data_IF_093963962176
#
_entry.id   IF_093963962176
#
_cell.length_a   1.000
_cell.length_b   1.000
_cell.length_c   1.000
_cell.angle_alpha   90.00
_cell.angle_beta   90.00
_cell.angle_gamma   90.00
#
_symmetry.space_group_name_H-M   'P 1'
#
loop_
_entity.id
_entity.type
_entity.pdbx_description
1 polymer ?
#
# COMPACT_ATOMS: atom_id res chain seq x y z
N UNK A 1 -20.38 26.70 -29.12
CA UNK A 1 -21.38 26.21 -27.68
C UNK A 1 -20.35 26.56 -26.15
N UNK A 2 -21.13 27.11 -25.75
CA UNK A 2 -20.63 27.03 -23.96
C UNK A 2 -21.22 26.46 -23.58
N UNK A 3 -20.09 25.56 -22.79
CA UNK A 3 -20.67 24.47 -21.46
C UNK A 3 -21.66 25.26 -20.72
N UNK A 4 -22.66 25.21 -19.78
CA UNK A 4 -23.38 25.87 -18.89
C UNK A 4 -22.81 24.94 -17.36
N UNK A 5 -22.35 25.37 -16.62
CA UNK A 5 -22.53 25.13 -15.24
C UNK A 5 -23.45 23.50 -14.97
N UNK A 6 -24.56 23.73 -14.70
CA UNK A 6 -26.05 22.56 -14.76
C UNK A 6 -25.56 21.48 -15.54
N UNK A 7 -25.21 22.08 -16.68
CA UNK A 7 -24.86 20.06 -17.54
C UNK A 7 -23.76 19.80 -17.38
N UNK A 8 -22.44 20.99 -17.15
CA UNK A 8 -21.47 20.05 -16.30
C UNK A 8 -21.50 19.25 -15.37
N UNK A 9 -22.35 19.84 -14.55
CA UNK A 9 -22.40 19.28 -13.11
C UNK A 9 -23.02 17.84 -13.12
N UNK A 10 -24.04 17.91 -13.74
CA UNK A 10 -24.88 16.66 -14.19
C UNK A 10 -23.82 16.14 -14.73
N UNK A 11 -23.07 15.88 -15.62
CA UNK A 11 -22.12 15.27 -16.03
C UNK A 11 -21.11 14.70 -14.85
N UNK A 12 -20.88 15.43 -14.29
CA UNK A 12 -19.84 14.69 -13.15
C UNK A 12 -20.39 13.85 -12.04
N UNK A 13 -21.80 14.04 -11.84
CA UNK A 13 -22.77 13.38 -11.40
C UNK A 13 -23.08 12.15 -11.61
N UNK A 14 -23.15 12.19 -12.88
CA UNK A 14 -23.14 10.65 -13.83
C UNK A 14 -21.99 9.84 -13.84
N UNK A 15 -21.25 10.33 -13.92
CA UNK A 15 -19.77 9.80 -13.94
C UNK A 15 -19.17 9.26 -12.46
N UNK A 16 -19.29 10.14 -11.06
CA UNK A 16 -19.03 9.77 -10.00
C UNK A 16 -20.25 8.73 -9.57
N UNK A 17 -21.36 8.96 -10.34
CA UNK A 17 -22.30 7.33 -10.08
C UNK A 17 -22.07 5.84 -10.75
N UNK A 18 -21.75 6.34 -12.15
CA UNK A 18 -21.32 4.86 -12.70
C UNK A 18 -19.69 4.79 -12.20
N UNK A 19 -19.02 5.35 -11.79
CA UNK A 19 -17.47 5.08 -10.91
C UNK A 19 -17.78 3.95 -9.58
N UNK A 20 -18.76 4.88 -9.20
CA UNK A 20 -19.12 4.03 -7.72
C UNK A 20 -20.13 2.94 -7.97
N UNK A 21 -20.62 3.28 -8.69
CA UNK A 21 -21.70 1.60 -8.82
C UNK A 21 -20.73 0.36 -9.61
N UNK A 22 -19.60 0.64 -10.32
CA UNK A 22 -18.68 -0.13 -10.73
C UNK A 22 -17.90 -0.44 -10.34
N UNK A 23 -17.33 -0.01 -9.01
CA UNK A 23 -16.47 0.13 -7.72
C UNK A 23 -16.89 -0.71 -6.70
N UNK A 24 -18.09 -0.56 -6.53
CA UNK A 24 -18.80 -0.68 -5.52
C UNK A 24 -19.34 -2.65 -5.55
N UNK A 25 -19.91 -3.07 -6.69
CA UNK A 25 -20.11 -3.89 -6.98
C UNK A 25 -19.67 -4.62 -7.39
N UNK A 26 -18.16 -4.56 -8.10
CA UNK A 26 -16.91 -5.30 -8.01
C UNK A 26 -16.19 -5.46 -6.50
N UNK A 27 -16.38 -4.58 -5.42
CA UNK A 27 -16.03 -4.81 -4.29
C UNK A 27 -16.68 -5.92 -3.52
N UNK A 28 -18.34 -5.67 -3.93
CA UNK A 28 -19.35 -6.96 -2.87
C UNK A 28 -19.07 -8.63 -3.56
N UNK A 29 -19.05 -8.65 -4.80
CA UNK A 29 -18.47 -9.72 -6.06
C UNK A 29 -17.30 -10.19 -5.56
N UNK A 30 -16.24 -9.73 -5.40
CA UNK A 30 -14.71 -10.37 -5.03
C UNK A 30 -15.17 -10.19 -3.20
N UNK A 31 -16.19 -10.18 -2.83
CA UNK A 31 -15.44 -10.24 -0.92
C UNK A 31 -14.35 -9.36 -0.24
N UNK A 32 -13.54 -8.28 -1.13
CA UNK A 32 -12.31 -7.72 -0.91
C UNK A 32 -12.57 -7.24 0.61
N UNK A 33 -11.88 -7.49 1.56
CA UNK A 33 -11.45 -7.14 2.78
C UNK A 33 -10.51 -5.89 2.92
N UNK A 34 -9.68 -5.50 1.89
CA UNK A 34 -8.75 -4.80 2.49
C UNK A 34 -9.14 -3.45 1.80
N UNK A 35 -7.60 -2.94 0.71
CA UNK A 35 -7.66 -1.56 0.42
C UNK A 35 -8.66 -1.52 -1.01
N UNK A 36 -9.51 -2.03 -1.47
CA UNK A 36 -10.83 -2.11 -2.23
C UNK A 36 -11.63 -1.76 -1.42
N UNK A 37 -11.67 -1.80 -0.18
CA UNK A 37 -13.07 -1.40 0.83
C UNK A 37 -13.20 0.19 1.23
N UNK A 38 -11.68 0.21 1.38
CA UNK A 38 -11.70 2.03 1.10
C UNK A 38 -11.51 2.67 0.39
N UNK A 39 -11.17 2.29 -0.89
CA UNK A 39 -11.24 2.95 -2.69
C UNK A 39 -12.71 3.06 -2.33
N UNK A 40 -13.58 2.18 -2.61
CA UNK A 40 -14.73 2.11 -2.40
C UNK A 40 -15.88 3.05 -1.98
N UNK A 41 -15.29 3.31 -0.63
CA UNK A 41 -15.33 4.86 0.50
C UNK A 41 -15.29 4.97 -0.14
N UNK A 42 -14.10 5.65 -0.50
CA UNK A 42 -13.67 7.20 -1.57
C UNK A 42 -14.82 7.25 -2.67
N UNK A 43 -15.13 6.52 -3.32
CA UNK A 43 -16.03 6.84 -4.58
C UNK A 43 -17.67 7.37 -3.85
N UNK A 44 -18.21 6.69 -2.66
CA UNK A 44 -19.23 6.64 -2.33
C UNK A 44 -19.56 8.35 -1.75
N UNK A 45 -18.00 8.56 -1.04
CA UNK A 45 -17.94 9.90 -0.56
C UNK A 45 -18.23 10.93 -1.93
N UNK A 46 -17.24 10.57 -3.08
CA UNK A 46 -17.73 10.92 -4.44
C UNK A 46 -18.81 12.06 -5.23
N UNK A 47 -19.58 10.61 -4.58
CA UNK A 47 -21.27 10.60 -5.22
C UNK A 47 -21.94 10.96 -4.15
N UNK A 48 -21.50 10.92 -2.61
CA UNK A 48 -22.55 12.11 -1.76
C UNK A 48 -21.82 13.47 -1.57
N UNK A 49 -20.64 13.85 -2.29
CA UNK A 49 -20.71 15.13 -2.76
C UNK A 49 -21.46 15.73 -3.77
N UNK A 50 -21.69 14.89 -4.54
CA UNK A 50 -22.71 15.15 -6.09
C UNK A 50 -24.20 15.25 -5.90
N UNK A 51 -24.12 14.88 -4.89
CA UNK A 51 -25.97 14.98 -3.83
C UNK A 51 -25.47 15.91 -3.04
N UNK A 52 -25.26 15.67 -2.04
CA UNK A 52 -25.15 17.40 -1.58
C UNK A 52 -25.08 18.60 -2.24
N UNK A 53 -24.16 18.72 -3.31
CA UNK A 53 -24.62 20.01 -4.20
C UNK A 53 -25.38 20.03 -4.64
N UNK A 54 -26.16 18.99 -5.33
CA UNK A 54 -27.23 18.80 -5.92
C UNK A 54 -28.47 19.78 -5.02
N UNK A 55 -28.50 18.92 -4.03
CA UNK A 55 -29.62 19.38 -2.63
C UNK A 55 -29.53 20.71 -2.08
N UNK A 56 -28.15 21.40 -2.16
CA UNK A 56 -27.75 22.55 -2.09
C UNK A 56 -28.43 23.97 -3.14
N UNK A 57 -28.02 23.14 -4.77
CA UNK A 57 -28.28 24.01 -5.86
C UNK A 57 -29.71 24.21 -5.97
N UNK A 58 -30.86 22.56 -5.46
CA UNK A 58 -32.49 22.98 -5.36
C UNK A 58 -32.92 23.79 -4.22
N UNK A 59 -32.00 24.64 -3.49
CA UNK A 59 -32.69 25.37 -2.35
C UNK A 59 -32.48 24.41 -1.03
N UNK A 60 -31.98 23.04 -0.77
CA UNK A 60 -32.56 22.03 0.31
C UNK A 60 -30.82 21.81 0.97
N UNK A 61 -31.36 22.23 2.23
CA UNK A 61 -29.85 22.04 3.38
C UNK A 61 -29.02 23.38 3.52
N UNK A 62 -29.30 24.40 2.48
CA UNK A 62 -28.24 25.46 3.31
C UNK A 62 -27.05 25.41 3.05
N UNK A 63 -26.57 25.67 4.36
CA UNK A 63 -24.85 25.93 4.75
C UNK A 63 -24.83 24.47 5.08
N UNK A 64 -25.55 23.47 5.46
CA UNK A 64 -25.57 22.41 6.39
C UNK A 64 -25.29 21.26 4.99
N UNK A 65 -25.88 21.07 3.60
CA UNK A 65 -25.64 20.67 2.25
C UNK A 65 -24.18 20.99 1.72
N UNK A 66 -23.96 22.08 1.47
CA UNK A 66 -22.29 22.85 1.35
C UNK A 66 -21.69 22.30 2.45
N UNK A 67 -21.71 22.22 3.55
CA UNK A 67 -20.67 21.38 4.41
C UNK A 67 -20.62 20.25 4.41
N UNK A 68 -21.41 19.26 4.26
CA UNK A 68 -21.50 17.70 4.17
C UNK A 68 -20.77 17.65 2.80
N UNK A 69 -21.13 18.36 1.26
CA UNK A 69 -20.18 18.54 0.32
C UNK A 69 -18.86 18.48 0.10
N UNK A 70 -18.27 19.78 0.88
CA UNK A 70 -17.10 20.11 1.29
C UNK A 70 -16.26 18.80 2.02
N UNK A 71 -17.03 18.25 2.85
CA UNK A 71 -16.00 17.50 3.96
C UNK A 71 -16.26 15.72 3.22
N UNK A 72 -17.33 15.37 2.23
CA UNK A 72 -17.43 14.07 1.61
C UNK A 72 -16.28 14.30 0.48
N UNK A 73 -16.08 15.36 -0.09
CA UNK A 73 -14.96 15.62 -1.05
C UNK A 73 -13.93 15.96 -0.68
N UNK A 74 -13.28 16.36 0.49
CA UNK A 74 -12.44 16.01 0.98
C UNK A 74 -11.98 14.75 1.47
N UNK A 75 -12.71 13.66 2.07
CA UNK A 75 -12.56 12.30 2.09
C UNK A 75 -12.72 11.28 1.11
N UNK A 76 -12.69 12.48 -0.04
CA UNK A 76 -12.57 11.33 -1.67
C UNK A 76 -11.30 11.01 -1.58
N UNK A 77 -9.83 11.69 -1.75
CA UNK A 77 -8.51 11.82 -1.81
C UNK A 77 -7.93 10.79 -0.43
N UNK A 78 -8.89 11.32 0.52
CA UNK A 78 -8.23 10.27 2.20
C UNK A 78 -8.56 9.13 1.77
N UNK A 79 -9.97 8.94 1.52
CA UNK A 79 -9.93 6.98 1.66
C UNK A 79 -9.48 6.66 0.19
N UNK A 80 -9.07 7.01 -0.66
CA UNK A 80 -7.89 6.48 -1.64
C UNK A 80 -6.50 6.42 -1.03
N UNK A 81 -6.21 7.57 -0.13
CA UNK A 81 -4.38 7.51 0.69
C UNK A 81 -4.61 6.30 1.49
N UNK A 82 -5.69 6.70 2.41
CA UNK A 82 -6.07 5.05 3.64
C UNK A 82 -6.00 3.45 2.84
N UNK A 83 -6.80 3.56 1.48
CA UNK A 83 -6.38 2.16 0.68
C UNK A 83 -5.21 2.05 0.02
N UNK A 84 -4.42 3.03 -0.43
CA UNK A 84 -3.21 2.80 -0.64
C UNK A 84 -1.67 2.61 0.25
N UNK A 85 -1.95 3.26 2.00
CA UNK A 85 -1.69 2.78 2.84
C UNK A 85 -1.86 1.05 3.15
N UNK A 86 -3.33 0.74 3.29
CA UNK A 86 -3.78 -0.77 3.56
C UNK A 86 -3.39 -1.76 2.21
N UNK A 87 -3.09 -1.06 1.13
CA UNK A 87 -1.85 -1.78 0.06
C UNK A 87 -1.32 -2.24 0.34
N UNK A 88 -0.22 -1.36 1.06
CA UNK A 88 1.00 -1.16 1.55
C UNK A 88 1.04 -1.55 3.25
N UNK A 89 0.33 -2.76 3.38
CA UNK A 89 0.14 -3.14 4.47
C UNK A 89 0.62 -2.36 5.91
N UNK A 90 0.46 -0.86 5.56
CA UNK A 90 0.38 -0.15 6.88
C UNK A 90 -0.43 0.35 7.61
N UNK A 91 -0.28 0.29 9.10
CA UNK A 91 -0.94 0.60 9.88
C UNK A 91 -1.65 1.66 9.68
N UNK A 92 -3.29 2.06 9.85
CA UNK A 92 -4.05 3.16 9.35
C UNK A 92 -4.76 3.95 10.58
N UNK A 93 -4.30 3.14 11.75
CA UNK A 93 -4.62 3.83 12.91
C UNK A 93 -4.70 5.10 12.98
N UNK A 94 -3.41 5.91 12.90
CA UNK A 94 -3.62 7.39 13.00
C UNK A 94 -3.85 7.81 12.03
N UNK A 95 -3.56 7.41 10.89
CA UNK A 95 -3.44 8.06 9.68
C UNK A 95 -5.38 7.97 9.28
N UNK A 96 -6.06 7.18 9.66
CA UNK A 96 -7.74 7.30 10.05
C UNK A 96 -8.19 8.86 11.13
N UNK A 97 -7.20 8.92 12.22
CA UNK A 97 -7.84 9.88 13.06
C UNK A 97 -7.63 11.40 12.49
N UNK A 98 -6.39 11.51 11.56
CA UNK A 98 -6.24 12.57 10.51
C UNK A 98 -7.11 13.05 9.77
N UNK A 99 -7.83 11.30 9.24
CA UNK A 99 -8.78 11.88 8.09
C UNK A 99 -9.85 12.04 8.90
N UNK A 100 -10.43 11.84 9.59
CA UNK A 100 -11.22 12.38 10.63
C UNK A 100 -10.94 13.72 10.97
N UNK A 101 -10.16 14.11 11.57
CA UNK A 101 -10.29 15.60 12.13
C UNK A 101 -10.53 16.21 10.95
N UNK A 102 -9.73 15.90 10.10
CA UNK A 102 -9.91 16.95 8.83
C UNK A 102 -10.86 17.12 8.15
N UNK A 103 -11.96 15.58 7.99
CA UNK A 103 -13.06 16.02 7.74
C UNK A 103 -14.18 16.90 8.46
N UNK A 104 -13.75 17.23 9.86
CA UNK A 104 -14.86 17.65 10.72
C UNK A 104 -13.94 18.47 10.85
N UNK A 105 -12.82 19.12 10.44
CA UNK A 105 -12.32 20.44 10.79
C UNK A 105 -12.99 21.16 8.66
N UNK A 106 -12.79 20.44 8.06
CA UNK A 106 -13.92 20.84 6.35
C UNK A 106 -15.29 21.07 6.82
N UNK A 107 -16.21 20.28 7.46
CA UNK A 107 -17.16 20.81 7.89
C UNK A 107 -17.30 21.97 8.41
N UNK A 108 -16.73 21.97 9.90
CA UNK A 108 -16.64 22.99 10.71
C UNK A 108 -16.63 24.28 10.07
N UNK A 109 -16.22 24.46 8.96
CA UNK A 109 -15.27 25.45 8.52
C UNK A 109 -16.46 26.08 7.49
N UNK A 110 -17.43 24.88 6.79
CA UNK A 110 -18.19 25.44 6.52
C UNK A 110 -19.50 25.71 6.47
N UNK A 111 -19.71 25.44 7.82
CA UNK A 111 -20.53 26.03 8.75
C UNK A 111 -20.69 27.18 9.45
N UNK A 112 -19.81 26.93 9.88
CA UNK A 112 -19.38 28.80 9.97
C UNK A 112 -19.32 29.73 8.86
N UNK A 113 -18.30 29.57 7.75
CA UNK A 113 -17.92 30.78 7.15
C UNK A 113 -19.43 30.60 5.91
N UNK A 114 -20.03 30.13 5.56
CA UNK A 114 -21.09 30.00 4.89
C UNK A 114 -21.70 31.31 4.68
N UNK A 115 -22.63 31.55 6.18
CA UNK A 115 -23.15 32.51 6.41
C UNK A 115 -22.70 33.46 5.94
N UNK A 116 -21.44 33.76 6.13
CA UNK A 116 -20.89 35.45 6.25
C UNK A 116 -20.06 35.28 4.39
N UNK A 117 -19.54 33.99 4.12
CA UNK A 117 -18.92 33.78 2.62
C UNK A 117 -19.91 33.07 1.46
N UNK A 118 -20.96 33.22 1.83
CA UNK A 118 -22.07 32.81 1.03
C UNK A 118 -21.53 31.63 0.21
N UNK A 119 -21.47 30.64 -1.00
CA UNK A 119 -21.11 29.59 -1.40
C UNK A 119 -19.21 28.93 -1.71
N UNK A 120 -19.28 30.15 -1.46
CA UNK A 120 -17.41 29.90 -0.89
C UNK A 120 -16.70 29.58 0.73
N UNK A 121 -18.16 29.62 0.96
CA UNK A 121 -17.78 29.59 2.81
C UNK A 121 -17.10 28.07 3.15
N UNK A 122 -15.84 28.50 3.59
CA UNK A 122 -14.85 27.13 4.25
C UNK A 122 -13.87 26.33 2.97
N UNK A 123 -14.33 27.20 1.68
CA UNK A 123 -13.80 26.33 0.27
C UNK A 123 -12.25 26.22 0.56
N UNK A 124 -11.33 27.09 1.41
CA UNK A 124 -9.92 27.37 1.61
C UNK A 124 -9.60 25.86 2.11
N UNK A 125 -10.20 25.91 3.57
CA UNK A 125 -10.04 24.37 4.29
C UNK A 125 -9.92 23.32 3.67
N UNK A 126 -11.28 23.05 2.89
CA UNK A 126 -11.57 21.55 2.30
C UNK A 126 -10.62 21.65 0.83
N UNK A 127 -9.81 22.72 0.07
CA UNK A 127 -9.31 22.92 -0.75
C UNK A 127 -7.76 22.25 -0.31
N UNK A 128 -7.32 23.35 0.56
CA UNK A 128 -5.79 22.72 1.41
C UNK A 128 -5.91 20.95 1.98
N UNK A 129 -7.36 20.64 2.27
CA UNK A 129 -7.41 19.19 3.17
C UNK A 129 -7.24 18.07 2.13
N UNK A 130 -8.19 18.79 0.40
CA UNK A 130 -7.94 18.16 -0.51
C UNK A 130 -6.44 17.90 -1.31
N UNK A 131 -5.90 19.06 -1.08
CA UNK A 131 -4.34 18.79 -2.08
C UNK A 131 -3.37 18.07 -0.78
N UNK A 132 -3.58 18.23 0.20
CA UNK A 132 -2.92 17.16 1.31
C UNK A 132 -2.90 16.15 0.93
N UNK A 133 -4.02 15.28 1.26
CA UNK A 133 -4.91 14.07 0.86
C UNK A 133 -4.18 13.57 -0.65
N UNK A 134 -4.03 14.61 -1.67
CA UNK A 134 -3.67 13.97 -2.78
C UNK A 134 -2.33 13.71 -2.82
N UNK A 135 -1.71 14.57 -2.60
CA UNK A 135 0.12 14.46 -2.48
C UNK A 135 0.05 13.56 -1.14
N UNK A 136 -0.39 13.06 -0.14
CA UNK A 136 -0.18 12.06 1.02
C UNK A 136 -0.63 10.51 0.09
N UNK A 137 -1.49 10.75 -0.36
CA UNK A 137 -2.10 9.61 -1.65
C UNK A 137 -1.38 9.07 -3.08
N UNK A 138 -0.78 9.70 -3.66
CA UNK A 138 -0.01 10.15 -4.69
C UNK A 138 1.76 9.53 -3.85
N UNK A 139 2.19 10.46 -3.18
CA UNK A 139 3.54 9.63 -2.62
C UNK A 139 3.46 7.96 -2.01
N UNK A 140 1.81 8.05 -1.22
CA UNK A 140 1.52 6.26 -0.76
C UNK A 140 1.65 5.37 -2.21
N UNK A 141 1.14 5.77 -3.10
CA UNK A 141 1.05 5.21 -4.19
C UNK A 141 2.62 4.59 -4.73
N UNK A 142 3.64 5.38 -4.85
CA UNK A 142 5.08 5.31 -4.89
C UNK A 142 5.86 4.26 -4.30
N UNK A 143 5.33 3.92 -2.64
CA UNK A 143 5.63 3.19 -1.80
C UNK A 143 5.13 1.52 -2.33
N UNK A 144 6.51 1.18 -2.24
CA UNK A 144 6.59 -0.76 -1.74
C UNK A 144 5.48 -1.10 -1.27
N UNK A 145 4.24 -2.15 -1.21
CA UNK A 145 5.08 -2.81 -2.70
C UNK A 145 3.52 -2.05 -3.67
N UNK A 146 3.16 -1.13 -3.49
CA UNK A 146 2.22 -0.83 -4.95
C UNK A 146 3.10 -0.38 -5.67
N UNK A 147 4.34 0.42 -5.45
CA UNK A 147 5.31 1.02 -6.16
C UNK A 147 5.87 0.08 -7.32
N UNK A 148 5.43 -1.06 -7.21
CA UNK A 148 6.02 -2.08 -7.89
C UNK A 148 5.28 -2.47 -9.23
N UNK A 149 4.32 -1.81 -8.97
CA UNK A 149 2.88 -1.79 -10.38
C UNK A 149 3.74 -0.79 -11.21
N UNK A 150 3.72 -1.11 -12.47
CA UNK A 150 3.51 0.00 -13.43
C UNK A 150 2.80 0.94 -13.22
N UNK A 151 1.35 0.15 -12.98
CA UNK A 151 0.27 0.94 -13.00
C UNK A 151 -0.24 2.12 -11.93
N UNK A 152 0.51 1.79 -10.78
CA UNK A 152 0.61 2.85 -9.29
C UNK A 152 1.52 3.76 -9.27
N UNK A 153 2.39 3.87 -10.74
CA UNK A 153 3.03 5.37 -11.21
C UNK A 153 1.91 6.14 -11.72
N UNK A 154 1.19 5.18 -12.73
CA UNK A 154 0.21 6.38 -13.17
C UNK A 154 -1.07 6.85 -12.14
N UNK A 155 -1.52 5.94 -11.20
CA UNK A 155 -1.89 6.45 -9.89
C UNK A 155 -1.79 7.70 -9.13
N UNK A 156 0.07 7.51 -9.25
CA UNK A 156 0.60 8.78 -8.23
C UNK A 156 0.38 9.59 -9.41
N UNK A 157 0.64 9.73 -10.21
CA UNK A 157 0.88 10.74 -11.26
C UNK A 157 -0.34 11.81 -11.33
N UNK A 158 -1.89 10.93 -11.12
CA UNK A 158 -2.89 11.31 -11.46
C UNK A 158 -3.41 12.40 -9.84
N UNK A 159 -2.99 11.38 -8.67
CA UNK A 159 -2.81 12.14 -7.71
C UNK A 159 -2.24 13.63 -7.28
N UNK A 160 -0.99 13.53 -7.77
CA UNK A 160 0.15 14.23 -7.96
C UNK A 160 -0.99 15.22 -9.13
N UNK A 161 -1.42 15.05 -10.40
CA UNK A 161 -2.01 15.90 -11.25
C UNK A 161 -3.31 16.60 -10.21
N UNK A 162 -3.86 15.83 -9.75
CA UNK A 162 -4.99 16.48 -8.55
C UNK A 162 -4.40 17.23 -7.37
N UNK A 163 -3.84 17.25 -6.81
CA UNK A 163 -2.94 18.34 -5.72
C UNK A 163 -2.25 19.35 -6.76
N UNK A 164 -1.67 19.29 -7.51
CA UNK A 164 -1.18 20.41 -8.62
C UNK A 164 -2.79 21.16 -9.06
N UNK A 165 -3.45 21.08 -9.69
CA UNK A 165 -4.46 20.73 -9.92
C UNK A 165 -5.42 22.17 -8.71
N UNK A 166 -5.55 21.61 -7.55
CA UNK A 166 -6.26 22.02 -6.49
C UNK A 166 -5.24 22.95 -6.05
N UNK A 167 -4.27 22.76 -5.83
CA UNK A 167 -3.20 23.58 -5.75
C UNK A 167 -3.09 25.11 -6.12
N UNK A 168 -2.88 24.91 -7.45
CA UNK A 168 -3.03 26.50 -8.04
C UNK A 168 -4.58 26.78 -8.13
N UNK A 169 -5.52 25.98 -7.83
CA UNK A 169 -6.81 26.59 -7.79
C UNK A 169 -6.56 27.40 -6.59
N UNK A 170 -6.51 26.57 -5.40
CA UNK A 170 -6.30 27.40 -4.13
C UNK A 170 -5.46 28.76 -3.80
N UNK A 171 -4.33 28.77 -4.66
CA UNK A 171 -3.36 29.96 -4.88
C UNK A 171 -4.49 30.91 -5.34
N UNK A 172 -4.85 30.37 -7.01
CA UNK A 172 -5.73 31.64 -7.79
C UNK A 172 -6.84 32.39 -6.87
N UNK A 173 -7.12 31.76 -5.82
CA UNK A 173 -8.68 31.72 -5.18
C UNK A 173 -8.22 32.99 -4.25
N UNK A 174 -6.78 32.61 -3.67
CA UNK A 174 -6.47 33.43 -2.68
C UNK A 174 -6.11 35.07 -3.11
N UNK A 175 -5.27 34.91 -3.79
CA UNK A 175 -4.78 35.75 -4.75
C UNK A 175 -5.55 36.71 -5.82
N UNK A 176 -6.73 36.12 -6.47
CA UNK A 176 -7.12 36.91 -7.05
C UNK A 176 -8.72 37.06 -6.70
N UNK A 177 -9.47 36.18 -5.98
CA UNK A 177 -10.85 36.25 -5.15
C UNK A 177 -11.84 35.32 -5.94
N UNK A 178 -12.78 35.17 -5.29
CA UNK A 178 -13.84 34.05 -5.87
C UNK A 178 -14.65 34.84 -7.53
N UNK A 179 -14.14 36.28 -7.44
CA UNK A 179 -14.98 37.12 -8.61
C UNK A 179 -14.12 37.53 -9.69
N UNK A 180 -12.78 37.14 -9.37
CA UNK A 180 -11.36 37.67 -10.04
C UNK A 180 -11.42 37.10 -11.36
N UNK A 181 -11.24 37.89 -12.59
CA UNK A 181 -11.54 37.26 -13.58
C UNK A 181 -10.36 36.38 -14.31
N UNK A 182 -9.23 36.14 -13.39
CA UNK A 182 -8.18 35.15 -13.72
C UNK A 182 -9.08 33.63 -13.21
N UNK A 183 -9.64 33.98 -11.96
CA UNK A 183 -10.08 32.76 -11.30
C UNK A 183 -11.21 32.02 -12.12
N UNK A 184 -12.25 32.72 -12.52
CA UNK A 184 -13.57 32.63 -13.18
C UNK A 184 -13.37 31.71 -14.22
N UNK A 185 -11.89 32.15 -14.95
CA UNK A 185 -11.85 32.03 -16.62
C UNK A 185 -11.11 30.28 -16.40
N UNK A 186 -9.95 30.33 -15.36
CA UNK A 186 -8.98 29.15 -15.68
C UNK A 186 -9.47 28.18 -14.16
N UNK A 187 -9.61 28.45 -13.23
CA UNK A 187 -9.95 27.75 -11.95
C UNK A 187 -11.29 27.72 -11.39
N UNK A 188 -12.30 28.11 -12.04
CA UNK A 188 -13.81 28.59 -11.63
C UNK A 188 -14.84 27.26 -11.87
N UNK A 189 -15.86 27.20 -11.69
CA UNK A 189 -16.57 26.20 -11.10
C UNK A 189 -16.73 24.96 -12.42
N UNK A 190 -16.61 25.36 -13.72
CA UNK A 190 -16.48 24.47 -15.00
C UNK A 190 -15.38 24.03 -14.76
N UNK A 191 -14.55 25.06 -14.47
CA UNK A 191 -12.79 24.42 -14.98
C UNK A 191 -12.58 22.56 -13.91
N UNK A 192 -13.51 23.00 -12.79
CA UNK A 192 -13.09 21.83 -11.60
C UNK A 192 -13.72 20.37 -12.01
N UNK A 193 -15.01 21.24 -12.20
CA UNK A 193 -15.71 19.92 -13.23
C UNK A 193 -15.18 19.33 -13.77
N UNK A 194 -15.04 19.40 -14.76
CA UNK A 194 -14.06 19.14 -15.91
C UNK A 194 -12.54 18.22 -15.84
N UNK A 195 -12.13 19.06 -14.52
CA UNK A 195 -10.60 18.69 -14.29
C UNK A 195 -11.34 17.39 -13.01
N UNK A 196 -12.49 17.23 -12.31
CA UNK A 196 -12.74 16.55 -11.46
C UNK A 196 -12.90 14.71 -12.29
N UNK A 197 -13.84 15.27 -13.53
CA UNK A 197 -14.59 13.97 -14.50
C UNK A 197 -13.09 13.02 -14.76
N UNK A 198 -12.52 13.78 -15.60
CA UNK A 198 -10.86 13.54 -15.96
C UNK A 198 -10.40 13.00 -15.25
N UNK A 199 -9.95 13.28 -13.87
CA UNK A 199 -9.47 12.70 -12.74
C UNK A 199 -10.07 11.47 -12.48
N UNK A 200 -11.16 11.68 -12.30
CA UNK A 200 -12.08 10.34 -11.88
C UNK A 200 -12.07 9.09 -12.54
N UNK A 201 -12.39 9.63 -13.81
CA UNK A 201 -12.01 8.13 -14.95
C UNK A 201 -10.93 8.10 -14.90
N UNK A 202 -9.81 8.50 -14.89
CA UNK A 202 -8.19 7.93 -15.09
C UNK A 202 -8.07 6.93 -13.29
N UNK A 203 -8.48 7.82 -12.51
CA UNK A 203 -8.38 6.95 -11.17
C UNK A 203 -9.46 6.04 -11.05
N UNK A 204 -10.67 5.77 -11.50
CA UNK A 204 -11.29 4.41 -11.73
C UNK A 204 -10.45 3.43 -12.71
N UNK A 205 -10.11 4.04 -13.38
CA UNK A 205 -9.58 2.81 -14.66
C UNK A 205 -8.26 1.88 -13.91
N UNK A 206 -7.58 3.02 -13.32
CA UNK A 206 -6.15 2.99 -13.03
C UNK A 206 -6.32 1.61 -11.53
N UNK A 207 -7.12 2.36 -10.70
CA UNK A 207 -7.59 1.91 -9.25
C UNK A 207 -8.09 0.47 -9.61
N UNK A 208 -9.24 0.37 -11.00
CA UNK A 208 -9.79 -0.84 -11.13
C UNK A 208 -8.75 -2.06 -12.03
N UNK A 209 -7.69 -1.29 -12.55
CA UNK A 209 -6.54 -2.15 -13.10
C UNK A 209 -5.39 -2.51 -11.76
N UNK A 210 -5.46 -2.05 -10.68
CA UNK A 210 -4.29 -2.12 -9.89
C UNK A 210 -5.26 -3.15 -8.70
N UNK A 211 -6.63 -3.11 -8.89
CA UNK A 211 -7.39 -3.93 -8.04
C UNK A 211 -7.52 -5.24 -9.58
N UNK A 212 -7.57 -5.53 -10.49
CA UNK A 212 -7.28 -6.46 -10.97
C UNK A 212 -6.31 -7.09 -11.60
N UNK A 213 -4.64 -6.21 -11.80
CA UNK A 213 -3.62 -7.01 -11.93
C UNK A 213 -3.35 -8.03 -10.34
N UNK A 214 -3.74 -7.34 -9.09
CA UNK A 214 -4.25 -7.65 -7.65
C UNK A 214 -4.92 -9.38 -8.27
N UNK A 215 -5.44 -9.48 -9.13
CA UNK A 215 -6.25 -10.75 -9.77
C UNK A 215 -5.98 -11.51 -10.90
N UNK A 216 -5.27 -10.73 -11.99
CA UNK A 216 -4.78 -11.85 -12.79
C UNK A 216 -2.80 -11.49 -13.07
N UNK A 217 -2.26 -10.74 -12.64
CA UNK A 217 -0.84 -11.00 -12.50
C UNK A 217 -0.13 -11.44 -11.05
N UNK A 218 -1.06 -11.41 -10.31
CA UNK A 218 -0.33 -11.96 -9.07
C UNK A 218 -2.20 -13.06 -8.92
N UNK A 219 -1.42 -14.23 -9.49
CA UNK A 219 -1.85 -15.45 -8.89
C UNK A 219 -1.11 -15.85 -7.48
N UNK A 220 -0.83 -14.42 -6.84
CA UNK A 220 -0.06 -14.33 -5.02
C UNK A 220 -1.50 -13.55 -4.71
N UNK A 221 -2.46 -14.67 -4.29
CA UNK A 221 -3.73 -13.97 -3.72
C UNK A 221 -3.23 -13.27 -2.29
N UNK A 222 -3.00 -11.97 -2.01
CA UNK A 222 -2.76 -11.23 -1.29
C UNK A 222 -4.35 -10.44 -0.82
N UNK A 223 -4.84 -11.22 0.60
CA UNK A 223 -5.92 -10.93 1.75
C UNK A 223 -6.42 -11.77 2.14
N UNK A 224 -6.02 -12.69 2.83
CA UNK A 224 -6.29 -13.03 4.31
C UNK A 224 -6.60 -12.04 5.21
N UNK A 225 -7.94 -12.41 5.68
CA UNK A 225 -7.73 -10.84 6.92
C UNK A 225 -7.08 -10.98 7.97
N UNK A 226 -6.01 -12.22 8.30
CA UNK A 226 -4.86 -12.99 9.02
C UNK A 226 -3.69 -12.62 8.60
N UNK A 227 -3.51 -11.60 7.49
CA UNK A 227 -2.43 -11.32 7.01
C UNK A 227 -1.24 -11.88 6.17
N UNK A 228 -1.63 -13.19 6.28
CA UNK A 228 -1.17 -14.32 5.31
C UNK A 228 -1.06 -14.39 3.81
N UNK A 229 -0.52 -14.44 3.05
CA UNK A 229 -0.36 -14.39 1.48
C UNK A 229 -0.99 -15.87 1.01
N UNK A 230 -1.40 -16.10 0.21
CA UNK A 230 -2.19 -17.22 -0.72
C UNK A 230 -1.00 -18.59 -0.81
N UNK A 231 -0.06 -17.35 -1.48
CA UNK A 231 1.39 -18.56 -0.99
C UNK A 231 1.75 -18.75 -0.09
N UNK A 232 0.91 -18.68 1.02
CA UNK A 232 1.06 -19.20 2.69
C UNK A 232 2.31 -18.57 3.35
N UNK A 233 3.01 -17.60 2.83
CA UNK A 233 3.78 -16.49 3.51
C UNK A 233 3.29 -15.33 4.62
N UNK A 234 3.49 -15.69 5.35
CA UNK A 234 3.17 -14.14 6.68
C UNK A 234 4.15 -12.75 5.95
N UNK A 235 2.72 -12.03 6.00
CA UNK A 235 3.31 -10.28 5.64
C UNK A 235 4.52 -10.15 7.11
N UNK A 236 5.58 -9.64 6.67
CA UNK A 236 6.86 -9.11 7.38
C UNK A 236 5.88 -8.70 9.29
N UNK A 237 4.81 -7.81 9.27
CA UNK A 237 4.28 -8.00 10.50
C UNK A 237 3.62 -8.14 10.84
N UNK A 238 2.55 -9.50 10.34
CA UNK A 238 2.45 -10.96 10.74
C UNK A 238 3.12 -11.56 11.54
N UNK A 239 4.25 -12.20 10.47
CA UNK A 239 5.37 -12.38 10.64
C UNK A 239 6.00 -12.85 11.91
N UNK A 240 6.32 -11.48 12.38
CA UNK A 240 7.47 -10.40 13.20
C UNK A 240 6.30 -10.78 14.76
N UNK A 241 5.08 -10.47 14.33
CA UNK A 241 3.90 -10.68 15.49
C UNK A 241 3.68 -12.01 15.86
N UNK A 242 4.13 -13.29 15.25
CA UNK A 242 4.18 -14.79 15.16
C UNK A 242 5.56 -14.97 16.21
N UNK A 243 6.22 -14.31 15.53
CA UNK A 243 8.07 -14.68 16.18
C UNK A 243 7.65 -14.33 17.42
N UNK A 244 7.24 -13.18 17.62
CA UNK A 244 7.58 -12.55 19.17
C UNK A 244 6.53 -13.36 20.04
N UNK A 245 5.45 -13.92 19.68
CA UNK A 245 4.94 -15.18 20.58
C UNK A 245 5.86 -16.39 20.58
N UNK A 246 6.11 -16.69 19.43
CA UNK A 246 7.33 -17.95 19.43
C UNK A 246 8.35 -17.59 20.42
N UNK A 247 8.72 -16.63 21.07
CA UNK A 247 10.42 -16.76 21.40
C UNK A 247 9.70 -16.12 22.57
N UNK A 248 9.08 -15.61 22.52
CA UNK A 248 8.31 -15.45 24.36
C UNK A 248 7.59 -16.69 24.99
N UNK A 249 7.10 -17.78 24.29
CA UNK A 249 7.09 -18.86 25.05
C UNK A 249 7.82 -19.78 25.05
N UNK A 250 9.12 -19.29 24.12
CA UNK A 250 10.24 -20.40 23.67
C UNK A 250 11.28 -20.36 25.28
N UNK A 251 10.93 -18.37 25.40
CA UNK A 251 12.09 -18.00 26.59
C UNK A 251 11.29 -19.01 27.68
N UNK A 252 10.29 -18.51 27.94
CA UNK A 252 9.89 -19.67 29.40
C UNK A 252 10.08 -20.84 29.44
N UNK A 253 10.08 -21.62 28.21
CA UNK A 253 10.76 -23.38 28.95
C UNK A 253 11.74 -23.09 28.27
N UNK A 254 12.58 -22.58 27.89
CA UNK A 254 14.63 -22.22 27.51
C UNK A 254 14.77 -23.60 26.25
N UNK A 255 13.11 -23.20 25.58
CA UNK A 255 13.47 -24.22 24.31
C UNK A 255 14.14 -23.38 22.89
N UNK A 256 15.21 -24.16 22.20
CA UNK A 256 16.21 -23.13 21.22
C UNK A 256 14.44 -23.01 20.24
N UNK A 257 14.89 -21.72 19.62
CA UNK A 257 14.24 -21.34 18.51
C UNK A 257 15.07 -20.92 17.58
N UNK A 258 15.12 -21.15 16.43
CA UNK A 258 16.22 -20.78 14.98
C UNK A 258 15.41 -19.60 14.11
N UNK A 259 15.76 -19.24 13.08
CA UNK A 259 15.48 -18.10 12.92
C UNK A 259 16.49 -17.85 11.42
N UNK A 260 16.12 -18.41 10.42
CA UNK A 260 16.63 -18.81 8.81
C UNK A 260 15.93 -17.89 8.02
N UNK A 261 17.15 -16.88 7.44
CA UNK A 261 16.73 -16.01 6.59
C UNK A 261 17.57 -16.69 4.65
N UNK A 262 16.58 -16.80 4.28
CA UNK A 262 16.72 -16.92 2.90
C UNK A 262 16.72 -15.65 2.09
N UNK A 263 18.49 -15.58 1.86
CA UNK A 263 18.40 -14.55 1.28
C UNK A 263 18.78 -14.34 -0.55
N UNK A 264 18.06 -13.75 -1.63
CA UNK A 264 18.19 -13.94 -2.77
C UNK A 264 19.18 -12.65 -3.41
N UNK A 265 20.08 -12.91 -4.15
CA UNK A 265 20.68 -11.83 -4.42
C UNK A 265 20.80 -11.56 -6.17
N UNK A 266 20.86 -10.33 -6.73
CA UNK A 266 20.73 -10.00 -8.12
C UNK A 266 19.42 -9.71 -8.86
N UNK A 267 18.14 -9.92 -8.25
CA UNK A 267 16.83 -9.77 -8.81
C UNK A 267 16.66 -8.91 -9.40
N UNK A 268 17.46 -7.62 -9.00
CA UNK A 268 17.02 -6.11 -9.65
C UNK A 268 17.88 -6.12 -10.87
N UNK A 269 19.39 -6.90 -10.97
CA UNK A 269 19.96 -6.82 -12.23
C UNK A 269 19.63 -7.81 -13.00
N UNK A 270 18.71 -8.98 -12.85
CA UNK A 270 18.01 -9.84 -13.87
C UNK A 270 16.59 -8.79 -14.38
N UNK A 271 16.14 -8.65 -13.29
CA UNK A 271 14.80 -7.46 -13.88
C UNK A 271 15.40 -6.61 -15.04
N UNK A 272 16.51 -5.47 -14.99
CA UNK A 272 16.84 -4.88 -15.54
C UNK A 272 17.10 -5.62 -16.99
N UNK A 273 18.23 -6.92 -16.79
CA UNK A 273 19.01 -7.73 -18.18
C UNK A 273 17.82 -7.90 -18.65
N UNK A 274 16.84 -9.11 -18.41
CA UNK A 274 15.74 -9.72 -18.95
C UNK A 274 14.12 -9.61 -18.66
N UNK A 275 14.11 -8.46 -18.29
CA UNK A 275 12.50 -7.79 -17.89
C UNK A 275 12.39 -8.35 -16.68
N UNK A 276 11.45 -7.19 -16.59
CA UNK A 276 10.52 -7.44 -14.83
C UNK A 276 9.56 -8.53 -14.76
N UNK A 277 9.17 -9.29 -16.18
CA UNK A 277 8.48 -9.92 -16.06
C UNK A 277 9.38 -11.57 -15.82
N UNK A 278 10.49 -12.01 -16.38
CA UNK A 278 11.38 -12.64 -15.81
C UNK A 278 12.17 -12.83 -14.56
N UNK A 279 12.00 -11.72 -14.22
CA UNK A 279 12.28 -11.80 -12.40
C UNK A 279 11.58 -11.63 -11.48
N UNK A 280 10.09 -11.53 -11.77
CA UNK A 280 8.77 -11.76 -11.50
C UNK A 280 8.28 -13.19 -11.38
N UNK A 281 8.54 -13.64 -12.03
CA UNK A 281 8.38 -15.59 -12.20
C UNK A 281 9.48 -16.02 -11.10
N UNK A 282 10.78 -15.77 -11.59
CA UNK A 282 11.65 -15.94 -10.35
C UNK A 282 11.88 -16.01 -9.28
N UNK A 283 10.95 -14.43 -8.59
CA UNK A 283 11.25 -13.85 -7.25
C UNK A 283 9.64 -15.21 -6.90
N UNK A 284 9.10 -15.31 -8.06
CA UNK A 284 7.54 -15.87 -7.73
C UNK A 284 8.18 -17.75 -7.49
N UNK A 285 8.82 -18.19 -7.81
CA UNK A 285 9.13 -19.64 -8.10
C UNK A 285 10.48 -19.57 -6.41
N UNK A 286 11.19 -18.52 -6.37
CA UNK A 286 11.92 -19.20 -5.12
C UNK A 286 10.96 -19.17 -4.28
N UNK A 287 9.82 -18.12 -3.55
CA UNK A 287 8.94 -17.82 -2.64
C UNK A 287 8.16 -19.28 -2.44
N UNK A 288 7.94 -19.76 -3.87
CA UNK A 288 7.09 -21.16 -3.74
C UNK A 288 8.10 -22.25 -2.74
N UNK A 289 9.25 -22.25 -3.76
CA UNK A 289 10.58 -23.22 -3.10
C UNK A 289 10.76 -22.94 -1.45
N UNK A 290 11.08 -21.96 -1.13
CA UNK A 290 11.43 -22.02 0.34
C UNK A 290 10.07 -22.36 1.51
N UNK A 291 8.80 -22.40 0.87
CA UNK A 291 7.82 -22.22 1.66
C UNK A 291 7.62 -23.84 1.60
N UNK A 292 8.27 -24.67 0.13
CA UNK A 292 7.73 -26.18 0.38
C UNK A 292 8.47 -26.77 0.88
N UNK A 293 9.77 -26.48 0.94
CA UNK A 293 11.32 -27.09 1.53
C UNK A 293 11.37 -26.34 3.25
N UNK A 294 10.52 -25.34 3.58
CA UNK A 294 10.69 -25.23 4.86
C UNK A 294 9.91 -26.50 5.92
N UNK A 295 10.21 -26.74 7.25
CA UNK A 295 9.57 -27.20 8.26
C UNK A 295 8.09 -27.13 8.35
N UNK A 296 7.51 -28.32 8.25
CA UNK A 296 6.07 -28.09 8.49
C UNK A 296 5.27 -27.38 9.93
N UNK A 297 6.25 -27.58 10.50
CA UNK A 297 6.15 -26.68 12.21
C UNK A 297 6.53 -25.26 11.99
N UNK A 298 7.18 -24.92 10.77
CA UNK A 298 8.41 -23.42 10.86
C UNK A 298 7.30 -22.45 10.35
N UNK A 299 7.18 -21.08 10.97
CA UNK A 299 6.81 -20.05 10.79
C UNK A 299 7.22 -19.43 9.24
N UNK A 300 6.92 -19.30 8.07
CA UNK A 300 7.32 -18.82 6.85
C UNK A 300 6.50 -17.29 6.59
N UNK A 301 8.12 -16.11 6.23
CA UNK A 301 7.53 -14.62 6.38
C UNK A 301 8.37 -13.70 5.58
N UNK A 302 8.00 -12.64 5.35
CA UNK A 302 8.42 -11.43 4.06
C UNK A 302 9.68 -11.22 5.41
N UNK A 303 10.97 -10.84 4.85
CA UNK A 303 11.81 -9.86 5.41
C UNK A 303 12.43 -9.00 4.65
N UNK A 304 11.57 -8.18 3.44
CA UNK A 304 12.57 -7.55 2.42
C UNK A 304 12.02 -7.71 1.38
N UNK A 305 12.43 -7.23 0.06
CA UNK A 305 12.15 -7.45 -1.19
C UNK A 305 12.35 -8.86 -1.63
N UNK A 306 13.91 -9.59 -1.60
CA UNK A 306 14.73 -10.25 -1.63
C UNK A 306 14.87 -11.29 -0.21
N UNK A 307 14.03 -10.97 0.46
CA UNK A 307 14.57 -12.11 1.66
C UNK A 307 13.40 -12.76 2.56
N UNK A 308 13.37 -13.81 2.69
CA UNK A 308 12.43 -14.80 3.54
C UNK A 308 13.02 -14.78 5.06
N UNK A 309 12.27 -15.52 6.19
CA UNK A 309 12.62 -15.74 7.24
C UNK A 309 11.06 -17.24 7.09
N UNK A 310 12.34 -17.86 7.87
CA UNK A 310 11.76 -19.22 8.27
C UNK A 310 12.11 -19.54 9.79
N UNK A 311 11.15 -19.41 10.51
CA UNK A 311 11.48 -19.54 12.29
C UNK A 311 10.76 -20.67 12.81
N UNK A 312 11.67 -21.34 13.04
CA UNK A 312 10.51 -22.71 13.88
C UNK A 312 12.00 -22.97 14.97
N UNK A 313 11.68 -24.30 15.72
CA UNK A 313 11.98 -25.20 17.00
C UNK A 313 13.14 -25.96 16.25
N UNK A 314 14.15 -25.72 16.75
CA UNK A 314 15.58 -26.66 16.69
C UNK A 314 15.93 -27.19 17.85
N UNK A 315 16.47 -28.35 17.51
CA UNK A 315 16.69 -29.23 19.36
C UNK A 315 18.30 -29.03 19.10
N UNK A 316 19.05 -28.51 18.41
CA UNK A 316 20.34 -28.14 18.09
C UNK A 316 20.81 -26.85 16.97
N UNK A 317 21.58 -26.55 17.32
CA UNK A 317 22.76 -25.86 16.24
C UNK A 317 22.89 -26.63 15.03
N UNK A 318 23.33 -27.89 14.95
CA UNK A 318 23.18 -29.18 14.00
C UNK A 318 22.36 -28.77 12.64
N UNK A 319 21.07 -29.41 14.16
CA UNK A 319 19.66 -29.02 13.69
C UNK A 319 19.20 -28.26 12.51
N UNK A 320 19.21 -26.74 13.10
CA UNK A 320 19.06 -26.16 12.50
C UNK A 320 19.73 -25.21 11.16
N UNK A 321 20.87 -25.60 11.38
CA UNK A 321 21.99 -25.60 9.86
C UNK A 321 21.51 -27.10 8.64
N UNK A 322 20.65 -28.04 9.34
CA UNK A 322 20.52 -28.79 8.63
C UNK A 322 19.18 -28.59 7.72
N UNK A 323 18.21 -27.88 8.65
CA UNK A 323 17.55 -27.04 8.28
C UNK A 323 17.62 -26.39 6.93
N UNK A 324 18.49 -25.37 7.10
CA UNK A 324 18.84 -23.84 6.56
C UNK A 324 19.59 -24.64 5.59
N UNK A 325 20.36 -25.79 4.88
CA UNK A 325 20.60 -26.40 4.17
C UNK A 325 19.74 -27.27 3.47
N UNK A 326 18.39 -27.77 4.04
CA UNK A 326 17.65 -28.05 2.97
C UNK A 326 16.86 -27.64 2.21
N UNK A 327 16.35 -26.68 3.09
CA UNK A 327 16.02 -25.20 2.29
C UNK A 327 16.51 -24.44 1.04
N UNK A 328 17.91 -24.89 1.05
CA UNK A 328 19.10 -24.01 0.41
C UNK A 328 19.01 -24.99 -0.95
N UNK A 329 18.88 -26.46 -0.80
CA UNK A 329 19.03 -27.23 -1.72
C UNK A 329 18.16 -27.29 -2.62
N UNK A 330 16.89 -27.77 -1.92
CA UNK A 330 15.58 -27.54 -2.35
C UNK A 330 15.23 -26.32 -3.17
N UNK A 331 15.72 -25.39 -2.64
CA UNK A 331 15.49 -23.68 -3.16
C UNK A 331 16.51 -24.13 -4.91
N UNK A 332 17.68 -24.45 -4.87
CA UNK A 332 18.46 -24.57 -5.80
C UNK A 332 17.74 -25.33 -6.75
N UNK A 333 17.44 -26.44 -6.64
CA UNK A 333 16.87 -27.25 -7.32
C UNK A 333 15.57 -27.10 -8.15
N UNK A 334 14.81 -26.49 -7.08
CA UNK A 334 13.73 -26.20 -8.10
C UNK A 334 13.93 -24.89 -9.00
N UNK A 335 15.20 -23.89 -8.60
CA UNK A 335 15.18 -23.14 -9.55
C UNK A 335 15.89 -23.25 -10.49
N UNK A 336 16.92 -24.24 -10.82
CA UNK A 336 17.34 -24.98 -11.49
C UNK A 336 16.59 -25.27 -12.69
N UNK A 337 15.30 -26.12 -12.51
CA UNK A 337 14.12 -26.20 -13.34
C UNK A 337 13.14 -24.86 -13.86
N UNK A 338 13.60 -23.68 -13.80
CA UNK A 338 13.19 -22.53 -14.41
C UNK A 338 13.43 -22.51 -15.93
N UNK A 339 11.90 -22.48 -16.41
CA UNK A 339 12.21 -22.77 -18.12
C UNK A 339 12.88 -21.37 -18.38
N UNK A 340 13.38 -20.19 -17.97
CA UNK A 340 14.41 -18.67 -17.93
C UNK A 340 15.70 -19.42 -17.76
N UNK A 341 16.08 -20.56 -17.50
CA UNK A 341 17.56 -21.00 -17.08
C UNK A 341 18.22 -19.96 -16.44
N UNK A 342 17.75 -18.83 -15.38
CA UNK A 342 18.62 -17.90 -14.68
C UNK A 342 17.75 -18.52 -13.25
N UNK A 343 19.34 -18.64 -12.68
CA UNK A 343 19.89 -18.70 -11.43
C UNK A 343 20.24 -17.75 -10.50
N UNK A 344 19.62 -17.14 -9.50
CA UNK A 344 19.95 -16.38 -9.10
C UNK A 344 20.67 -17.02 -7.84
N UNK A 345 21.73 -16.22 -7.32
CA UNK A 345 22.33 -16.44 -6.18
C UNK A 345 21.34 -16.10 -4.25
N UNK A 346 21.47 -17.46 -4.09
CA UNK A 346 20.76 -17.91 -2.69
C UNK A 346 21.87 -17.63 -1.65
N UNK A 347 21.71 -17.04 -0.22
CA UNK A 347 22.70 -17.09 0.90
C UNK A 347 21.43 -17.25 1.64
N UNK A 348 22.11 -18.64 3.30
CA UNK A 348 21.20 -18.81 3.72
C UNK A 348 22.19 -18.23 5.28
N UNK A 349 21.13 -17.67 5.99
CA UNK A 349 21.92 -17.12 7.10
C UNK A 349 21.05 -17.85 8.34
N UNK A 350 21.91 -17.77 9.40
CA UNK A 350 20.69 -19.04 10.73
C UNK A 350 21.06 -18.32 11.99
N UNK A 351 20.13 -17.78 12.61
CA UNK A 351 20.22 -16.96 13.86
C UNK A 351 19.56 -18.02 14.64
N UNK A 352 20.30 -18.22 16.06
CA UNK A 352 19.79 -18.91 17.51
C UNK A 352 19.70 -18.66 18.66
N UNK A 353 18.81 -18.69 19.00
CA UNK A 353 18.30 -18.01 20.36
C UNK A 353 19.30 -18.41 21.33
N UNK A 354 20.09 -19.29 21.41
CA UNK A 354 21.43 -19.51 22.35
C UNK A 354 22.44 -18.60 22.16
N UNK A 355 22.50 -18.38 21.17
CA UNK A 355 23.63 -17.33 20.82
C UNK A 355 23.27 -15.98 20.84
N UNK A 356 22.05 -15.20 20.26
CA UNK A 356 21.79 -13.86 20.46
C UNK A 356 20.46 -13.55 21.60
N UNK A 357 20.22 -14.39 22.32
CA UNK A 357 18.69 -14.11 22.99
C UNK A 357 17.55 -14.36 22.30
N UNK A 358 16.41 -14.38 22.64
CA UNK A 358 15.18 -14.46 22.23
C UNK A 358 13.88 -13.25 22.27
N UNK A 359 15.40 -11.92 21.97
CA UNK A 359 14.83 -11.09 21.08
C UNK A 359 14.15 -10.87 19.72
N UNK A 360 13.29 -11.26 19.44
CA UNK A 360 13.04 -11.26 17.70
C UNK A 360 13.47 -10.38 16.86
N UNK A 361 14.19 -9.36 16.98
CA UNK A 361 14.68 -8.36 16.10
C UNK A 361 16.04 -8.19 16.51
N UNK A 362 16.89 -8.65 17.18
CA UNK A 362 18.19 -9.69 17.63
C UNK A 362 18.70 -10.31 16.36
N UNK A 363 17.64 -11.45 16.90
CA UNK A 363 17.48 -13.01 16.30
C UNK A 363 17.06 -12.59 14.65
N UNK A 364 16.42 -11.89 13.85
CA UNK A 364 16.07 -11.47 12.41
C UNK A 364 17.69 -10.85 12.40
N UNK A 365 18.00 -10.00 12.80
CA UNK A 365 19.38 -9.37 12.43
C UNK A 365 20.58 -9.59 11.83
N UNK A 366 20.67 -11.14 13.22
CA UNK A 366 21.41 -11.82 12.91
C UNK A 366 21.47 -12.69 11.82
N UNK A 367 20.58 -13.43 11.91
CA UNK A 367 20.04 -14.21 10.57
C UNK A 367 20.44 -13.46 8.81
N UNK A 368 19.88 -12.55 8.58
CA UNK A 368 19.91 -11.41 7.97
C UNK A 368 21.26 -11.09 7.99
N UNK A 369 22.40 -10.85 8.91
CA UNK A 369 23.57 -10.98 8.21
C UNK A 369 24.29 -11.63 7.87
N UNK A 370 23.99 -13.06 8.24
CA UNK A 370 24.56 -13.90 8.04
C UNK A 370 24.52 -14.55 6.44
N UNK A 371 22.80 -14.19 6.47
CA UNK A 371 22.70 -14.58 5.00
C UNK A 371 23.10 -13.77 4.01
N UNK A 372 23.85 -12.37 3.70
CA UNK A 372 24.02 -11.73 3.08
C UNK A 372 25.71 -11.82 2.76
N UNK A 373 25.84 -12.32 4.05
CA UNK A 373 27.80 -12.71 3.98
C UNK A 373 27.53 -14.30 2.98
N UNK A 374 26.49 -14.88 3.30
CA UNK A 374 26.44 -16.38 2.80
C UNK A 374 26.39 -16.39 1.13
N UNK A 375 25.12 -15.56 1.01
CA UNK A 375 25.63 -15.06 -0.63
C UNK A 375 26.47 -14.68 -1.35
N UNK A 376 27.12 -13.92 -0.62
CA UNK A 376 29.15 -13.06 -0.91
C UNK A 376 29.78 -14.21 -1.27
N UNK A 377 29.81 -15.75 -0.26
CA UNK A 377 30.40 -16.37 0.12
C UNK A 377 30.89 -17.73 -0.84
N UNK A 378 31.72 -17.78 -1.50
CA UNK A 378 32.49 -18.91 -2.13
C UNK A 378 32.65 -20.39 -1.83
N UNK A 379 32.38 -20.37 -0.26
CA UNK A 379 32.98 -21.43 0.11
C UNK A 379 31.73 -22.47 1.07
N UNK A 380 30.89 -21.20 1.59
CA UNK A 380 29.31 -22.17 2.14
C UNK A 380 28.16 -20.90 2.50
N UNK A 381 27.12 -21.59 1.53
CA UNK A 381 25.67 -21.18 1.40
C UNK A 381 24.78 -21.15 2.52
N UNK A 382 25.34 -21.45 3.82
CA UNK A 382 24.64 -21.71 5.52
C UNK A 382 25.56 -21.13 6.30
N UNK A 383 25.57 -20.09 7.12
CA UNK A 383 25.87 -19.19 8.28
C UNK A 383 25.15 -19.44 9.00
N UNK A 384 26.14 -19.19 10.08
CA UNK A 384 25.65 -18.57 11.72
C UNK A 384 25.72 -17.24 11.87
N UNK A 385 24.67 -16.78 12.37
CA UNK A 385 24.63 -15.05 12.34
C UNK A 385 25.10 -15.12 13.99
N UNK A 386 25.56 -14.40 14.22
CA UNK A 386 26.70 -14.21 15.83
C UNK A 386 25.80 -12.00 16.34
N UNK A 387 26.16 -12.18 17.87
CA UNK A 387 26.03 -10.64 18.59
C UNK A 387 26.39 -9.49 17.88
N UNK A 388 27.62 -9.83 16.30
CA UNK A 388 28.13 -8.59 16.24
C UNK A 388 27.04 -8.08 15.18
N UNK A 389 27.06 -8.70 14.18
CA UNK A 389 25.76 -9.06 13.26
C UNK A 389 24.93 -8.16 13.40
N UNK A 390 24.20 -8.75 14.90
CA UNK A 390 23.00 -8.25 15.08
C UNK A 390 22.84 -6.65 15.81
N UNK A 391 24.27 -6.16 15.92
CA UNK A 391 24.57 -4.51 16.29
C UNK A 391 25.14 -3.65 15.15
N UNK A 392 25.92 -4.14 13.94
CA UNK A 392 25.57 -3.33 13.14
C UNK A 392 24.61 -2.98 12.53
N UNK A 393 23.32 -3.41 12.40
CA UNK A 393 22.07 -3.04 11.83
C UNK A 393 21.00 -1.75 12.90
N UNK A 394 21.67 -1.29 14.03
CA UNK A 394 21.39 -0.81 15.10
C UNK A 394 22.11 0.67 15.45
N UNK A 395 23.13 0.82 14.48
CA UNK A 395 23.94 2.29 14.04
C UNK A 395 23.37 2.37 12.52
#
# INVERSE_FOLDING_TARGET
MTLDLFSVTVMTALVAFVATGIFVVETLRRRDAGAGRLWAVAYLCGTATTFAYISWAAGIGGAVAIAIGNSAFALTPAFIWLGNRRFNDRPIGWSSVIVGVLAVFTFVAAVIRVPVEGSWGGWVVMAATIVVFFLAGGWEATRRPMGRIGNAHLLSAVLFAGAAFYGARLAAFVLDGPEGTFFVTWFGSISANIATVVLTMVAVVVTSILRANKSATQRYEWLGENGVAADGIMLGRTYRDALRDMTERAGWRRELVSVIIVHVDGLDEMAAAFGSDAADELAAQWRRSVRRHAPASAFVGEDGDSTLAVCGVATTAADARRQGAAIYRGCIDDLADNPTGLLPVVGIGVGLTETVGYDPTVLMNAARGAAIRASRSLEASVLFGGLEEARSHLT
#
